data_IF_969838017086
#
_entry.id   IF_969838017086
#
_cell.length_a   1.000
_cell.length_b   1.000
_cell.length_c   1.000
_cell.angle_alpha   90.00
_cell.angle_beta   90.00
_cell.angle_gamma   90.00
#
_symmetry.space_group_name_H-M   'P 1'
#
loop_
_entity.id
_entity.type
_entity.pdbx_description
1 polymer ?
#
# COMPACT_ATOMS: atom_id res chain seq x y z
N UNK A 1 -25.61 91.10 -41.80
CA UNK A 1 -25.07 90.34 -42.80
C UNK A 1 -25.62 88.81 -42.46
N UNK A 2 -26.03 87.68 -43.66
CA UNK A 2 -26.06 86.30 -43.89
C UNK A 2 -25.24 85.84 -44.53
N UNK A 3 -24.24 84.81 -44.72
CA UNK A 3 -25.71 84.19 -45.39
C UNK A 3 -25.51 82.81 -44.10
N UNK A 4 -26.58 81.75 -44.56
CA UNK A 4 -26.70 80.15 -44.55
C UNK A 4 -25.87 79.89 -45.20
N UNK A 5 -25.39 78.36 -45.68
CA UNK A 5 -25.81 77.67 -46.62
C UNK A 5 -26.68 76.18 -45.82
N UNK A 6 -26.92 75.41 -46.87
CA UNK A 6 -27.65 74.29 -46.93
C UNK A 6 -26.92 72.80 -46.82
N UNK A 7 -27.98 71.92 -46.01
CA UNK A 7 -27.78 70.42 -46.51
C UNK A 7 -26.84 69.69 -46.59
N UNK A 8 -26.77 68.27 -45.65
CA UNK A 8 -26.12 67.39 -46.79
C UNK A 8 -26.54 65.95 -45.58
N UNK A 9 -27.71 65.16 -46.27
CA UNK A 9 -27.90 63.54 -45.25
C UNK A 9 -26.74 62.93 -45.25
N UNK A 10 -26.42 62.33 -44.46
CA UNK A 10 -25.20 60.85 -44.55
C UNK A 10 -25.75 59.84 -43.74
N UNK A 11 -26.32 58.91 -44.75
CA UNK A 11 -26.00 57.50 -43.71
C UNK A 11 -25.96 56.83 -42.31
N UNK A 12 -27.22 56.18 -42.06
CA UNK A 12 -27.69 55.65 -41.43
C UNK A 12 -26.73 54.10 -41.37
N UNK A 13 -25.74 54.27 -40.98
CA UNK A 13 -24.82 52.82 -40.81
C UNK A 13 -25.54 52.00 -39.95
N UNK A 14 -26.22 50.94 -40.52
CA UNK A 14 -26.85 49.41 -39.60
C UNK A 14 -25.38 48.81 -39.33
N UNK A 15 -24.90 48.55 -37.98
CA UNK A 15 -24.29 47.48 -37.55
C UNK A 15 -24.54 46.11 -37.66
N UNK A 16 -24.70 45.43 -38.29
CA UNK A 16 -25.27 43.99 -37.36
C UNK A 16 -23.50 43.63 -37.02
N UNK A 17 -23.76 43.43 -35.72
CA UNK A 17 -23.18 42.41 -35.39
C UNK A 17 -23.09 41.09 -34.78
N UNK A 18 -22.19 40.61 -36.14
CA UNK A 18 -22.58 38.54 -36.25
C UNK A 18 -21.87 38.53 -34.84
N UNK A 19 -22.47 38.10 -34.05
CA UNK A 19 -21.98 37.26 -32.81
C UNK A 19 -21.76 35.41 -33.28
N UNK A 20 -21.09 35.49 -33.51
CA UNK A 20 -20.14 34.22 -33.40
C UNK A 20 -20.54 33.08 -32.23
N UNK A 21 -21.20 32.53 -31.83
CA UNK A 21 -21.22 31.89 -30.80
C UNK A 21 -20.07 30.43 -30.96
N UNK A 22 -19.06 30.66 -30.32
CA UNK A 22 -18.09 29.31 -30.69
C UNK A 22 -18.62 28.23 -29.48
N UNK A 23 -19.06 27.33 -29.96
CA UNK A 23 -19.72 26.17 -29.03
C UNK A 23 -18.27 24.94 -28.64
N UNK A 24 -17.48 25.64 -27.69
CA UNK A 24 -16.79 24.94 -27.55
C UNK A 24 -17.67 23.60 -26.70
N UNK A 25 -17.24 22.55 -27.58
CA UNK A 25 -17.44 21.02 -26.89
C UNK A 25 -16.26 20.81 -25.62
N UNK A 26 -16.89 21.11 -24.57
CA UNK A 26 -16.21 20.13 -23.87
C UNK A 26 -16.06 19.03 -23.16
N UNK A 27 -15.50 18.51 -24.50
CA UNK A 27 -14.81 17.09 -24.13
C UNK A 27 -15.05 16.76 -22.55
N UNK A 28 -15.66 16.30 -21.72
CA UNK A 28 -16.04 15.46 -20.23
C UNK A 28 -15.35 14.52 -20.81
N UNK A 29 -13.65 14.23 -20.50
CA UNK A 29 -13.71 13.40 -20.53
C UNK A 29 -13.85 12.50 -18.69
N UNK A 30 -14.98 11.88 -19.04
CA UNK A 30 -14.85 10.58 -17.74
C UNK A 30 -13.16 10.53 -17.17
N UNK A 31 -13.37 10.82 -15.91
CA UNK A 31 -12.19 10.08 -14.92
C UNK A 31 -12.83 8.79 -14.80
N UNK A 32 -11.56 7.93 -15.49
CA UNK A 32 -12.53 6.72 -15.04
C UNK A 32 -12.86 6.38 -13.56
N UNK A 33 -14.08 5.80 -13.41
CA UNK A 33 -14.16 5.77 -11.91
C UNK A 33 -13.22 4.46 -11.42
N UNK A 34 -12.75 4.96 -10.79
CA UNK A 34 -11.65 4.13 -9.69
C UNK A 34 -12.44 3.07 -8.69
N UNK A 35 -12.69 1.89 -9.29
CA UNK A 35 -13.36 1.31 -8.55
C UNK A 35 -12.57 0.49 -7.16
N UNK A 36 -12.82 0.32 -5.88
CA UNK A 36 -12.84 -0.41 -4.82
C UNK A 36 -12.20 -1.35 -5.40
N UNK A 37 -10.96 -1.95 -5.05
CA UNK A 37 -10.13 -3.24 -4.92
C UNK A 37 -10.79 -3.81 -3.80
N UNK A 38 -11.59 -5.44 -4.05
CA UNK A 38 -11.82 -6.33 -2.65
C UNK A 38 -10.82 -7.44 -2.81
N UNK A 39 -10.38 -7.16 -1.50
CA UNK A 39 -9.73 -8.59 -1.23
C UNK A 39 -10.31 -9.72 -1.17
N UNK A 40 -10.04 -11.22 -0.79
CA UNK A 40 -10.76 -12.38 -1.08
C UNK A 40 -10.03 -13.57 -0.28
N UNK A 41 -10.01 -14.37 -0.24
CA UNK A 41 -9.43 -15.73 0.15
C UNK A 41 -8.35 -16.02 -1.45
N UNK A 42 -8.93 -15.58 -2.13
CA UNK A 42 -8.26 -15.99 -3.65
C UNK A 42 -7.45 -15.15 -4.22
N UNK A 43 -6.41 -14.25 -3.05
CA UNK A 43 -5.13 -13.48 -3.14
C UNK A 43 -4.20 -14.40 -2.77
N UNK A 44 -3.15 -13.59 -4.05
CA UNK A 44 -1.96 -14.24 -4.31
C UNK A 44 -0.77 -13.24 -3.34
N UNK A 45 0.29 -13.63 -2.58
CA UNK A 45 1.80 -12.90 -2.90
C UNK A 45 2.38 -13.33 -3.35
N UNK A 46 2.97 -12.35 -4.07
CA UNK A 46 4.19 -12.35 -5.20
C UNK A 46 5.32 -11.62 -4.84
N UNK A 47 6.22 -12.37 -3.88
CA UNK A 47 7.19 -12.51 -3.86
C UNK A 47 8.58 -12.42 -5.17
N UNK A 48 9.65 -12.06 -4.72
CA UNK A 48 10.74 -12.30 -5.89
C UNK A 48 12.24 -13.81 -5.06
N UNK A 49 12.20 -14.65 -6.42
CA UNK A 49 13.28 -15.35 -6.31
C UNK A 49 14.32 -14.51 -5.00
N UNK A 50 15.11 -14.89 -4.04
CA UNK A 50 16.25 -14.50 -3.54
C UNK A 50 15.54 -13.19 -2.70
N UNK A 51 14.34 -12.56 -1.94
CA UNK A 51 14.10 -11.98 -1.42
C UNK A 51 14.83 -11.98 -0.27
N UNK A 52 15.07 -10.66 0.47
CA UNK A 52 16.18 -10.98 1.32
C UNK A 52 14.90 -11.60 2.74
N UNK A 53 16.24 -12.56 3.88
CA UNK A 53 15.33 -13.40 4.66
C UNK A 53 14.09 -12.59 5.93
N UNK A 54 14.68 -11.48 6.03
CA UNK A 54 13.96 -10.80 7.00
C UNK A 54 11.96 -10.70 6.27
N UNK A 55 12.46 -10.11 4.89
CA UNK A 55 10.77 -10.01 4.36
C UNK A 55 10.11 -11.04 4.39
N UNK A 56 10.55 -12.06 3.79
CA UNK A 56 10.42 -13.38 3.91
C UNK A 56 9.55 -13.87 4.86
N UNK A 57 10.13 -13.78 5.87
CA UNK A 57 9.39 -14.16 7.17
C UNK A 57 8.10 -13.08 7.54
N UNK A 58 8.95 -11.78 7.47
CA UNK A 58 7.32 -11.08 7.14
C UNK A 58 6.30 -11.22 6.11
N UNK A 59 6.41 -11.71 5.21
CA UNK A 59 5.60 -11.82 4.32
C UNK A 59 4.83 -13.04 4.69
N UNK A 60 5.82 -13.93 5.32
CA UNK A 60 5.07 -15.33 5.79
C UNK A 60 3.84 -15.05 7.01
N UNK A 61 4.22 -14.39 8.35
CA UNK A 61 3.50 -13.40 8.86
C UNK A 61 2.08 -12.86 8.28
N UNK A 62 2.26 -12.09 7.09
CA UNK A 62 1.17 -11.90 6.01
C UNK A 62 0.58 -12.96 6.07
N UNK A 63 0.66 -13.93 5.84
CA UNK A 63 0.23 -15.39 4.75
C UNK A 63 -0.83 -15.65 5.97
N UNK A 64 0.03 -15.88 7.29
CA UNK A 64 -0.53 -15.88 8.54
C UNK A 64 -1.92 -15.53 9.07
N UNK A 65 -1.62 -13.90 8.44
CA UNK A 65 -2.97 -12.70 9.09
C UNK A 65 -4.03 -13.02 8.22
N UNK A 66 -4.00 -13.56 6.88
CA UNK A 66 -4.76 -13.48 5.19
C UNK A 66 -5.10 -15.10 6.25
N UNK A 67 -4.42 -15.83 6.80
CA UNK A 67 -5.24 -17.16 7.34
C UNK A 67 -6.33 -17.00 8.46
N UNK A 68 -5.97 -16.28 9.15
CA UNK A 68 -6.55 -15.21 10.30
C UNK A 68 -7.83 -14.89 10.25
N UNK A 69 -8.07 -13.90 9.11
CA UNK A 69 -9.27 -13.25 8.73
C UNK A 69 -10.06 -13.70 7.26
N UNK A 70 -9.31 -14.70 6.50
CA UNK A 70 -10.15 -15.19 5.62
C UNK A 70 -10.03 -16.47 5.86
N UNK A 71 -9.75 -17.61 6.47
CA UNK A 71 -9.72 -18.63 6.87
C UNK A 71 -9.05 -19.66 5.84
N UNK A 72 -8.34 -19.26 4.86
CA UNK A 72 -7.50 -19.56 3.83
C UNK A 72 -6.17 -19.11 4.12
N UNK A 73 -5.20 -19.77 4.01
CA UNK A 73 -3.43 -19.43 3.65
C UNK A 73 -3.26 -19.16 1.78
N UNK A 74 -3.55 -17.98 1.74
CA UNK A 74 -2.76 -17.42 0.33
C UNK A 74 -1.62 -18.34 -0.30
N UNK A 75 -1.56 -18.67 -1.64
CA UNK A 75 -0.41 -18.80 -2.23
C UNK A 75 0.74 -17.92 -2.01
N UNK A 76 1.99 -17.72 -1.94
CA UNK A 76 3.38 -17.01 -2.03
C UNK A 76 3.93 -17.89 -3.32
N UNK A 77 3.82 -16.69 -4.15
CA UNK A 77 4.30 -16.93 -5.85
C UNK A 77 5.92 -16.21 -5.74
N UNK A 78 6.23 -17.17 -6.56
CA UNK A 78 7.62 -16.20 -7.22
C UNK A 78 7.93 -15.75 -8.48
N UNK A 79 6.88 -16.09 -9.26
CA UNK A 79 6.74 -15.62 -10.71
C UNK A 79 5.15 -15.04 -11.07
N UNK A 80 5.50 -13.77 -11.92
CA UNK A 80 4.40 -13.20 -11.99
C UNK A 80 3.20 -14.02 -12.53
N UNK A 81 3.95 -15.38 -13.99
CA UNK A 81 2.98 -15.96 -14.54
C UNK A 81 2.18 -17.01 -13.18
N UNK A 82 2.21 -16.91 -12.11
CA UNK A 82 1.33 -17.70 -10.95
C UNK A 82 0.77 -17.04 -10.29
N UNK A 83 0.59 -15.50 -10.17
CA UNK A 83 -0.21 -14.60 -9.80
C UNK A 83 -1.58 -14.56 -9.98
N UNK A 84 -2.45 -14.41 -9.01
CA UNK A 84 -3.83 -14.44 -9.46
C UNK A 84 -4.15 -13.15 -9.66
N UNK A 85 -5.62 -12.51 -9.90
CA UNK A 85 -6.34 -11.87 -10.67
C UNK A 85 -6.03 -10.39 -9.35
N UNK A 86 -5.42 -10.91 -8.03
CA UNK A 86 -6.01 -9.92 -7.08
C UNK A 86 -4.17 -10.20 -6.23
N UNK A 87 -3.24 -9.52 -6.58
CA UNK A 87 -1.71 -10.15 -5.58
C UNK A 87 -1.40 -9.13 -5.15
N UNK A 88 -1.00 -9.25 -3.63
CA UNK A 88 0.61 -8.51 -3.26
C UNK A 88 1.76 -8.25 -3.37
N UNK A 89 2.22 -7.30 -4.13
CA UNK A 89 3.15 -7.55 -4.62
C UNK A 89 4.44 -6.79 -3.53
N UNK A 90 4.97 -7.47 -3.12
CA UNK A 90 6.06 -7.21 -2.12
C UNK A 90 7.36 -7.65 -2.60
N UNK A 91 8.53 -6.50 -1.87
CA UNK A 91 10.26 -5.91 -2.03
C UNK A 91 9.97 -4.98 -2.25
N UNK A 92 11.74 -4.85 -2.09
CA UNK A 92 12.19 -3.40 -1.68
C UNK A 92 11.74 -2.22 -3.03
N UNK A 93 11.74 -1.52 -3.10
CA UNK A 93 11.43 -0.57 -4.32
C UNK A 93 11.98 -0.79 -5.44
N UNK A 94 13.38 -0.63 -5.44
CA UNK A 94 14.82 -1.31 -6.46
C UNK A 94 13.98 -2.54 -7.08
N UNK A 95 13.35 -3.64 -6.57
CA UNK A 95 12.54 -4.46 -7.43
C UNK A 95 11.04 -4.34 -7.53
N UNK A 96 10.76 -3.41 -7.32
CA UNK A 96 8.97 -3.26 -7.73
C UNK A 96 9.38 -2.73 -9.04
N UNK A 97 8.52 -2.85 -10.46
CA UNK A 97 8.13 -2.52 -11.92
C UNK A 97 8.39 -1.10 -11.52
N UNK A 98 8.55 -0.25 -12.56
CA UNK A 98 8.85 0.76 -12.64
C UNK A 98 7.02 1.66 -12.60
N UNK A 99 6.80 1.07 -13.56
CA UNK A 99 5.24 1.25 -14.05
C UNK A 99 4.43 1.03 -12.66
N UNK A 100 4.46 0.50 -11.63
CA UNK A 100 3.95 0.09 -10.15
C UNK A 100 4.48 0.54 -9.12
N UNK A 101 5.41 1.56 -9.17
CA UNK A 101 6.12 2.00 -8.19
C UNK A 101 5.02 3.82 -7.92
N UNK A 102 4.58 3.59 -7.02
CA UNK A 102 3.79 4.79 -5.99
C UNK A 102 4.66 6.17 -6.63
N UNK A 103 5.58 5.86 -5.93
CA UNK A 103 6.57 6.88 -5.64
C UNK A 103 8.02 6.59 -5.66
N UNK A 104 8.59 7.69 -6.05
CA UNK A 104 10.41 7.46 -5.14
C UNK A 104 10.29 7.73 -3.69
N UNK A 105 10.71 6.47 -3.52
CA UNK A 105 11.61 6.46 -1.57
C UNK A 105 12.86 6.75 -1.68
N UNK A 106 13.36 7.42 -1.08
CA UNK A 106 14.53 7.69 -0.82
C UNK A 106 15.38 7.82 0.63
N UNK A 107 13.84 7.93 1.65
CA UNK A 107 14.05 7.75 2.87
C UNK A 107 14.38 6.36 3.76
N UNK A 108 15.27 6.25 4.22
CA UNK A 108 14.99 5.42 5.11
C UNK A 108 14.27 4.96 6.21
N UNK A 109 13.70 3.93 6.16
CA UNK A 109 12.64 2.71 6.89
C UNK A 109 11.43 3.67 6.05
N UNK A 110 11.21 4.44 5.28
CA UNK A 110 9.95 5.02 4.54
C UNK A 110 9.36 3.89 3.94
N UNK A 111 7.89 3.89 3.64
CA UNK A 111 7.29 2.53 2.55
C UNK A 111 6.00 3.26 2.31
N UNK A 112 5.66 2.02 1.56
CA UNK A 112 4.37 2.49 0.23
C UNK A 112 3.55 1.64 0.42
N UNK A 113 1.94 1.78 0.35
CA UNK A 113 1.15 0.94 0.24
C UNK A 113 0.28 1.77 -0.97
N UNK A 114 0.21 1.15 -1.92
CA UNK A 114 -0.43 1.27 -3.22
C UNK A 114 -1.16 0.08 -4.13
N UNK A 115 -2.43 0.46 -4.79
CA UNK A 115 -3.04 -0.08 -5.54
C UNK A 115 -3.16 0.15 -7.19
N UNK A 116 -1.97 -0.84 -8.07
CA UNK A 116 -1.63 -0.53 -9.34
C UNK A 116 -2.45 -1.73 -10.18
N UNK A 117 -2.42 -1.35 -11.98
CA UNK A 117 -2.42 -2.05 -12.32
C UNK A 117 -1.16 -3.17 -12.16
N UNK A 118 -1.34 -4.32 -12.43
CA UNK A 118 0.36 -5.49 -12.24
C UNK A 118 0.36 -5.70 -13.99
N UNK A 119 1.85 -5.36 -13.44
CA UNK A 119 2.97 -5.05 -14.57
C UNK A 119 3.00 -6.22 -15.44
N UNK A 120 2.86 -7.53 -15.09
CA UNK A 120 2.47 -8.61 -15.54
C UNK A 120 0.92 -9.09 -16.67
N UNK A 121 0.08 -8.29 -16.19
CA UNK A 121 -1.35 -8.49 -16.70
C UNK A 121 -2.09 -6.91 -16.60
N UNK A 122 -2.52 -6.84 -17.51
CA UNK A 122 -3.59 -5.25 -17.30
C UNK A 122 -5.00 -5.48 -16.84
N UNK A 123 -5.30 -6.73 -16.87
CA UNK A 123 -6.58 -7.31 -15.91
C UNK A 123 -6.51 -7.98 -14.65
N UNK A 124 -5.35 -7.65 -14.42
CA UNK A 124 -4.94 -8.11 -13.05
C UNK A 124 -4.56 -7.03 -11.79
N UNK A 125 -4.71 -6.89 -10.85
CA UNK A 125 -4.35 -5.66 -9.69
C UNK A 125 -3.36 -6.34 -8.74
N UNK A 126 -2.63 -5.59 -8.49
CA UNK A 126 -1.29 -5.21 -7.70
C UNK A 126 -1.33 -4.55 -6.72
N UNK A 127 -1.57 -5.12 -5.02
CA UNK A 127 -1.49 -4.06 -3.82
C UNK A 127 -0.02 -4.23 -3.46
N UNK A 128 0.75 -3.33 -4.17
CA UNK A 128 2.22 -3.16 -3.66
C UNK A 128 2.68 -2.53 -2.34
N UNK A 129 3.66 -3.40 -1.64
CA UNK A 129 3.73 -3.11 -0.29
C UNK A 129 5.25 -2.90 -0.74
N UNK A 130 5.90 -1.82 -0.38
CA UNK A 130 7.40 -1.52 -0.40
C UNK A 130 8.03 -0.54 0.08
N UNK A 131 9.25 -0.66 0.17
CA UNK A 131 10.15 0.37 0.92
C UNK A 131 11.74 0.63 0.67
N UNK A 132 12.35 1.36 0.49
CA UNK A 132 13.63 1.56 -0.22
C UNK A 132 14.48 0.39 0.39
N UNK A 133 14.38 -0.13 1.58
CA UNK A 133 15.12 -1.25 2.24
C UNK A 133 14.37 -2.10 3.07
N UNK A 134 15.06 -2.63 3.53
CA UNK A 134 14.36 -3.89 4.22
C UNK A 134 13.18 -3.88 5.28
N UNK A 135 13.90 -2.52 6.10
CA UNK A 135 12.56 -2.31 7.66
C UNK A 135 11.78 -1.38 6.57
N UNK A 136 11.77 -0.64 5.82
CA UNK A 136 10.69 0.33 4.94
C UNK A 136 9.51 -1.14 4.48
N UNK A 137 10.14 -2.01 3.50
CA UNK A 137 9.57 -3.33 3.29
C UNK A 137 8.51 -3.94 3.97
N UNK A 138 9.26 -4.47 5.40
CA UNK A 138 8.39 -5.22 6.67
C UNK A 138 7.70 -3.89 6.77
N UNK A 139 7.71 -2.78 7.30
CA UNK A 139 6.57 -1.96 7.77
C UNK A 139 5.46 -1.55 6.69
N UNK A 140 5.76 -1.72 5.35
CA UNK A 140 4.36 -1.88 4.76
C UNK A 140 3.89 -3.37 4.75
N UNK A 141 4.78 -4.15 4.88
CA UNK A 141 3.57 -5.63 5.25
C UNK A 141 2.87 -5.34 6.39
N UNK A 142 3.60 -5.05 7.61
CA UNK A 142 3.18 -5.08 8.71
C UNK A 142 1.83 -3.91 9.20
N UNK A 143 1.89 -2.91 8.62
CA UNK A 143 1.20 -1.75 8.22
C UNK A 143 -0.12 -2.03 7.88
N UNK A 144 0.13 -2.80 6.07
CA UNK A 144 -0.86 -3.39 5.90
C UNK A 144 -1.95 -4.15 6.38
N UNK A 145 -1.31 -5.45 7.23
CA UNK A 145 -1.74 -6.02 8.01
C UNK A 145 -2.66 -5.60 9.04
N UNK A 146 -2.52 -4.36 9.79
CA UNK A 146 -3.15 -3.45 10.80
C UNK A 146 -3.91 -3.03 10.19
N UNK A 147 -3.79 -1.88 9.18
CA UNK A 147 -4.67 -1.10 8.69
C UNK A 147 -6.00 -1.66 7.54
N UNK A 148 -5.75 -3.14 7.06
CA UNK A 148 -6.50 -3.38 5.89
C UNK A 148 -6.90 -4.87 6.57
N UNK A 149 -6.32 -5.84 7.37
CA UNK A 149 -6.48 -6.71 7.88
C UNK A 149 -7.32 -6.95 9.06
N UNK A 150 -6.29 -5.74 10.03
CA UNK A 150 -7.31 -5.47 11.38
C UNK A 150 -6.14 -6.37 12.31
N UNK A 151 -5.03 -6.81 11.99
CA UNK A 151 -4.45 -7.76 12.95
C UNK A 151 -3.68 -6.93 14.04
N UNK A 152 -4.12 -6.70 15.20
CA UNK A 152 -3.72 -5.82 16.12
C UNK A 152 -1.65 -6.40 15.97
N UNK A 153 -1.17 -5.43 16.53
CA UNK A 153 0.14 -5.86 16.90
C UNK A 153 0.79 -6.70 17.52
N UNK A 154 0.55 -6.64 18.57
CA UNK A 154 0.51 -7.29 20.06
C UNK A 154 -0.52 -8.76 20.15
N UNK A 155 -1.56 -9.16 18.72
CA UNK A 155 -2.26 -9.92 19.13
C UNK A 155 -2.04 -11.55 19.74
N UNK A 156 -1.03 -11.66 19.28
CA UNK A 156 0.29 -12.55 20.09
C UNK A 156 0.04 -12.98 21.59
N UNK A 157 0.62 -11.94 22.14
CA UNK A 157 0.90 -11.43 23.36
C UNK A 157 -0.71 -11.54 24.35
N UNK A 158 -1.74 -10.85 23.67
CA UNK A 158 -3.11 -10.88 24.12
C UNK A 158 -4.38 -11.48 23.79
N UNK A 159 -3.96 -12.49 23.43
CA UNK A 159 -4.69 -13.55 22.11
C UNK A 159 -6.01 -13.12 21.91
N UNK A 160 -5.65 -11.37 21.40
CA UNK A 160 -6.91 -10.71 20.56
C UNK A 160 -6.97 -11.82 18.88
N UNK A 161 -7.87 -11.96 18.62
CA UNK A 161 -8.47 -12.22 17.49
C UNK A 161 -8.63 -11.97 16.24
N UNK A 162 -7.82 -11.03 15.11
CA UNK A 162 -8.93 -10.11 13.89
C UNK A 162 -10.40 -10.86 13.65
N UNK A 163 -11.62 -10.26 13.38
CA UNK A 163 -12.41 -10.30 13.22
C UNK A 163 -12.83 -11.53 11.74
N UNK A 164 -13.32 -12.67 11.91
CA UNK A 164 -13.52 -13.50 10.13
C UNK A 164 -14.25 -12.49 9.02
N UNK A 165 -13.90 -12.25 8.22
CA UNK A 165 -14.39 -11.76 6.44
C UNK A 165 -13.96 -12.29 5.47
N UNK A 166 -15.03 -12.64 4.92
CA UNK A 166 -14.97 -13.46 2.88
C UNK A 166 -14.35 -11.99 2.19
N UNK A 167 -14.33 -10.53 2.63
CA UNK A 167 -14.13 -9.70 1.57
C UNK A 167 -13.40 -8.70 2.52
N UNK A 168 -12.92 -7.78 1.89
CA UNK A 168 -12.23 -6.48 2.55
C UNK A 168 -12.18 -5.98 1.18
N UNK A 169 -12.76 -4.69 1.30
CA UNK A 169 -12.94 -3.38 0.36
C UNK A 169 -11.62 -2.38 0.91
N UNK A 170 -10.75 -2.71 -0.01
CA UNK A 170 -9.54 -1.18 -0.46
C UNK A 170 -10.31 0.01 -0.88
N UNK A 171 -9.74 1.57 -0.19
CA UNK A 171 -9.98 2.62 -0.71
C UNK A 171 -9.84 2.31 -1.84
N UNK A 172 -10.83 3.18 -2.93
CA UNK A 172 -10.49 3.33 -4.44
C UNK A 172 -9.34 4.37 -4.63
N UNK A 173 -8.79 4.28 -5.57
CA UNK A 173 -7.09 4.52 -5.34
C UNK A 173 -6.11 4.73 -4.17
N UNK A 174 -5.95 3.71 -3.92
CA UNK A 174 -5.23 3.38 -2.65
C UNK A 174 -3.87 3.77 -3.08
N UNK A 175 -3.06 4.51 -2.32
CA UNK A 175 -2.21 4.96 -2.46
C UNK A 175 -1.29 6.02 -1.33
N UNK A 176 -0.52 5.54 -0.55
CA UNK A 176 -0.06 5.94 0.70
C UNK A 176 1.08 6.01 1.37
N UNK A 177 1.88 7.15 1.44
CA UNK A 177 3.15 7.24 1.44
C UNK A 177 3.33 7.97 3.16
N UNK A 178 4.60 6.92 3.14
CA UNK A 178 4.62 6.75 4.55
C UNK A 178 6.10 7.29 4.78
N UNK A 179 6.76 8.49 6.01
CA UNK A 179 7.63 9.45 5.79
C UNK A 179 8.44 8.14 6.42
N UNK A 180 9.74 8.89 6.66
CA UNK A 180 10.60 7.93 7.78
C UNK A 180 10.46 8.14 8.75
N UNK A 181 11.02 7.35 9.92
CA UNK A 181 10.71 7.46 11.42
C UNK A 181 11.25 8.92 11.76
N UNK A 182 10.99 9.83 12.86
CA UNK A 182 11.55 10.79 13.63
C UNK A 182 12.93 10.28 14.28
N UNK A 183 12.63 9.33 14.54
CA UNK A 183 14.17 8.82 15.65
C UNK A 183 14.80 7.53 14.84
N UNK A 184 15.88 7.66 14.85
CA UNK A 184 16.33 6.56 14.13
C UNK A 184 15.76 5.80 14.53
N UNK A 185 16.50 5.13 16.01
CA UNK A 185 16.71 4.20 16.97
C UNK A 185 15.45 3.97 17.75
N UNK A 186 14.52 2.95 17.47
CA UNK A 186 13.42 2.69 18.13
C UNK A 186 13.57 1.05 18.91
N UNK A 187 12.83 1.24 20.50
CA UNK A 187 12.95 -0.52 20.62
C UNK A 187 12.91 -0.38 22.32
N UNK A 188 12.71 -1.10 22.53
CA UNK A 188 12.81 -1.81 24.30
C UNK A 188 14.06 -2.14 24.88
N UNK A 189 14.10 -1.65 26.12
CA UNK A 189 14.81 -3.22 26.79
C UNK A 189 14.36 -4.16 27.38
N UNK A 190 14.71 -5.55 27.28
CA UNK A 190 14.06 -6.13 28.20
C UNK A 190 14.83 -6.76 29.40
N UNK A 191 14.20 -5.93 30.37
CA UNK A 191 14.95 -6.04 31.98
C UNK A 191 13.92 -6.85 32.82
N UNK A 192 14.75 -7.24 34.08
CA UNK A 192 14.09 -7.85 35.21
C UNK A 192 13.07 -9.10 34.66
N UNK A 193 13.78 -9.86 33.50
CA UNK A 193 13.37 -10.86 32.95
C UNK A 193 12.80 -12.32 33.33
N UNK A 194 13.04 -12.57 34.44
CA UNK A 194 12.68 -13.39 35.37
C UNK A 194 11.46 -14.46 35.32
N UNK A 195 10.22 -14.23 34.97
CA UNK A 195 9.24 -14.72 34.66
C UNK A 195 8.94 -15.28 32.82
N UNK A 196 9.66 -13.84 32.04
CA UNK A 196 10.19 -14.09 30.80
C UNK A 196 10.66 -15.60 30.46
N UNK A 197 11.79 -15.39 30.76
CA UNK A 197 13.58 -16.74 30.98
C UNK A 197 12.60 -18.38 31.31
N UNK A 198 11.35 -18.32 32.54
CA UNK A 198 10.51 -19.76 32.76
C UNK A 198 9.25 -19.75 31.69
N UNK A 199 9.05 -18.33 30.98
CA UNK A 199 7.31 -18.79 30.48
C UNK A 199 7.27 -19.83 29.52
N UNK A 200 8.32 -20.13 28.57
CA UNK A 200 8.50 -21.20 27.41
C UNK A 200 10.14 -21.56 27.46
N UNK A 201 9.97 -22.74 28.46
CA UNK A 201 11.25 -23.08 28.43
C UNK A 201 12.02 -23.25 27.24
N UNK A 202 13.11 -22.72 26.98
CA UNK A 202 14.24 -23.12 25.87
C UNK A 202 14.97 -24.62 25.92
N UNK A 203 14.78 -25.66 24.45
CA UNK A 203 15.48 -26.74 24.65
C UNK A 203 17.09 -26.56 25.17
N UNK A 204 17.67 -27.15 25.93
CA UNK A 204 18.81 -27.40 26.25
C UNK A 204 19.54 -26.65 25.04
N UNK A 205 19.67 -27.78 23.98
CA UNK A 205 20.49 -27.05 22.26
C UNK A 205 20.56 -25.10 22.32
N UNK A 206 19.75 -24.53 23.06
CA UNK A 206 19.38 -23.26 22.62
C UNK A 206 20.88 -22.38 23.46
N UNK A 207 20.79 -23.07 24.62
CA UNK A 207 22.33 -22.78 25.62
C UNK A 207 21.67 -20.31 25.91
N UNK A 208 20.62 -20.41 25.33
CA UNK A 208 19.69 -19.21 25.78
C UNK A 208 18.73 -18.96 27.39
N UNK A 209 18.92 -17.48 27.60
CA UNK A 209 17.77 -17.47 28.96
C UNK A 209 16.51 -17.70 28.45
N UNK A 210 16.22 -16.72 27.40
CA UNK A 210 14.92 -16.71 26.95
C UNK A 210 14.96 -17.55 25.89
N UNK A 211 13.99 -18.27 25.40
CA UNK A 211 13.76 -19.28 24.08
C UNK A 211 13.87 -18.42 23.16
N UNK A 212 14.74 -19.15 21.81
CA UNK A 212 14.54 -18.42 20.83
C UNK A 212 13.00 -17.85 19.74
N UNK A 213 12.73 -18.88 20.25
CA UNK A 213 10.83 -19.00 19.69
C UNK A 213 9.93 -17.83 20.36
N UNK A 214 10.43 -17.40 21.88
CA UNK A 214 10.05 -16.16 22.48
C UNK A 214 10.86 -15.01 21.45
N UNK A 215 11.88 -15.33 21.44
CA UNK A 215 12.61 -14.07 21.02
C UNK A 215 12.28 -13.48 19.67
N UNK A 216 11.40 -14.52 18.54
CA UNK A 216 10.87 -14.37 17.57
C UNK A 216 9.88 -13.60 17.63
N UNK A 217 8.97 -13.77 18.47
CA UNK A 217 7.54 -13.08 18.62
C UNK A 217 7.93 -11.76 19.28
N UNK A 218 8.94 -11.56 20.03
CA UNK A 218 9.55 -10.01 20.60
C UNK A 218 9.79 -9.39 19.02
N UNK A 219 10.90 -9.94 18.35
CA UNK A 219 10.92 -9.60 16.69
C UNK A 219 9.91 -9.11 16.08
N UNK A 220 9.33 -10.61 15.92
CA UNK A 220 8.07 -9.65 15.37
C UNK A 220 7.16 -8.76 15.77
N UNK A 221 6.72 -8.62 17.01
CA UNK A 221 6.17 -7.28 17.50
C UNK A 221 7.06 -6.21 17.38
N UNK A 222 7.94 -6.02 18.04
CA UNK A 222 8.57 -4.63 17.36
C UNK A 222 8.91 -3.67 15.91
N UNK A 223 8.60 -5.02 15.13
CA UNK A 223 8.19 -4.77 13.82
C UNK A 223 7.11 -4.38 13.39
N UNK A 224 5.79 -4.39 14.31
CA UNK A 224 4.50 -4.44 13.79
C UNK A 224 4.03 -3.20 14.18
#
# INVERSE_FOLDING_TARGET
MSPRPTVSARGALRWTATVLAAVVSAACSARPLISPLTLTSRVTLLERPGEPLPIRLAAKNLQNDFRKVFGVEPRIVTRPSAAGPVTLMIGTEAEIPPAMRPTRLAAPESFAIAVEPAAWNPAARAVVLTGPDVLGTIYAIYQFSQDYLGVEPMSYWTGQRPPRRRRIALPAGLRRIFPPPLFKYRGFFINDEDLLTGWRPAPKSEHTGISLQVMNKIYETILR
#
